data_IF_158482342842
#
_entry.id   IF_158482342842
#
_cell.length_a   1.000
_cell.length_b   1.000
_cell.length_c   1.000
_cell.angle_alpha   90.00
_cell.angle_beta   90.00
_cell.angle_gamma   90.00
#
_symmetry.space_group_name_H-M   'P 1'
#
loop_
_entity.id
_entity.type
_entity.pdbx_description
1 polymer ?
#
# COMPACT_ATOMS: atom_id res chain seq x y z
N UNK A 1 27.68 18.65 -28.99
CA UNK A 1 27.41 18.19 -28.14
C UNK A 1 26.18 18.25 -27.78
N UNK A 2 25.69 19.17 -27.16
CA UNK A 2 23.94 19.67 -26.79
C UNK A 2 22.89 19.71 -28.15
N UNK A 3 23.53 19.81 -29.28
CA UNK A 3 22.28 19.53 -30.92
C UNK A 3 22.07 17.75 -30.71
N UNK A 4 22.91 16.92 -30.44
CA UNK A 4 22.66 15.61 -30.28
C UNK A 4 22.20 15.54 -28.94
N UNK A 5 22.23 16.03 -27.39
CA UNK A 5 21.23 16.04 -26.18
C UNK A 5 19.57 16.35 -26.70
N UNK A 6 19.69 17.56 -26.83
CA UNK A 6 18.14 17.58 -27.69
C UNK A 6 17.37 17.21 -28.32
N UNK A 7 17.77 16.41 -29.65
CA UNK A 7 17.10 15.77 -30.49
C UNK A 7 17.12 14.38 -29.97
N UNK A 8 17.56 14.13 -28.68
CA UNK A 8 17.25 12.47 -28.03
C UNK A 8 16.27 12.66 -26.55
N UNK A 9 16.32 13.87 -26.05
CA UNK A 9 15.24 14.35 -25.10
C UNK A 9 13.86 13.90 -25.33
N UNK A 10 13.35 13.27 -26.29
CA UNK A 10 11.80 12.60 -26.47
C UNK A 10 11.74 11.38 -26.66
N UNK A 11 12.63 10.25 -26.36
CA UNK A 11 13.48 9.39 -26.34
C UNK A 11 13.71 9.49 -24.81
N UNK A 12 14.44 9.97 -23.75
CA UNK A 12 14.33 10.01 -22.56
C UNK A 12 12.62 10.24 -22.04
N UNK A 13 12.60 11.04 -22.32
CA UNK A 13 11.08 11.04 -22.01
C UNK A 13 9.78 9.87 -22.14
N UNK A 14 9.99 9.03 -23.02
CA UNK A 14 9.34 8.39 -23.68
C UNK A 14 9.44 6.78 -22.09
N UNK A 15 10.78 6.82 -22.18
CA UNK A 15 11.32 5.77 -21.59
C UNK A 15 11.32 5.97 -20.00
N UNK A 16 11.20 7.38 -19.27
CA UNK A 16 10.96 7.71 -18.12
C UNK A 16 9.38 7.48 -17.93
N UNK A 17 8.69 7.81 -18.82
CA UNK A 17 6.94 7.43 -18.97
C UNK A 17 6.77 5.91 -18.62
N UNK A 18 7.47 4.76 -19.03
CA UNK A 18 7.44 3.73 -19.37
C UNK A 18 7.77 2.91 -17.67
N UNK A 19 8.54 3.42 -16.85
CA UNK A 19 9.34 3.42 -15.42
C UNK A 19 8.04 4.53 -14.53
N UNK A 20 7.60 5.30 -15.18
CA UNK A 20 6.50 5.73 -14.02
C UNK A 20 5.89 5.17 -12.71
N UNK A 21 5.74 5.10 -11.77
CA UNK A 21 5.08 4.07 -10.56
C UNK A 21 5.24 5.48 -9.53
N UNK A 22 4.88 4.30 -8.28
CA UNK A 22 4.35 5.02 -7.06
C UNK A 22 6.01 5.85 -6.62
N UNK A 23 6.64 5.03 -6.74
CA UNK A 23 7.70 5.66 -5.98
C UNK A 23 8.94 6.51 -6.56
N UNK A 24 8.29 7.40 -7.15
CA UNK A 24 8.85 8.44 -8.64
C UNK A 24 8.68 9.57 -8.87
N UNK A 25 8.95 10.99 -8.62
CA UNK A 25 8.19 11.96 -10.12
C UNK A 25 8.20 11.01 -10.97
N UNK A 26 7.65 12.16 -11.98
CA UNK A 26 8.21 12.31 -13.97
C UNK A 26 9.24 12.98 -14.05
N UNK A 27 9.33 13.89 -13.49
CA UNK A 27 10.27 14.77 -13.62
C UNK A 27 11.62 14.12 -12.84
N UNK A 28 11.96 13.36 -11.95
CA UNK A 28 13.16 12.91 -11.56
C UNK A 28 13.44 11.77 -12.62
N UNK A 29 12.45 10.74 -12.82
CA UNK A 29 12.75 10.12 -13.59
C UNK A 29 13.25 9.95 -15.17
N UNK A 30 13.26 11.58 -15.75
CA UNK A 30 13.59 11.74 -17.00
C UNK A 30 14.76 12.89 -16.43
N UNK A 31 15.01 13.42 -15.33
CA UNK A 31 16.19 13.78 -15.05
C UNK A 31 17.49 12.94 -15.45
N UNK A 32 17.20 11.43 -14.18
CA UNK A 32 18.10 10.18 -14.19
C UNK A 32 18.20 9.72 -16.11
N UNK A 33 17.41 9.67 -16.40
CA UNK A 33 17.39 9.23 -17.56
C UNK A 33 18.05 10.26 -18.51
N UNK A 34 18.40 11.73 -18.39
CA UNK A 34 19.24 12.51 -19.12
C UNK A 34 21.11 11.97 -18.50
N UNK A 35 20.89 11.66 -17.63
CA UNK A 35 21.81 11.08 -17.02
C UNK A 35 22.70 10.31 -17.41
N UNK A 36 21.57 9.06 -17.85
CA UNK A 36 21.82 7.74 -19.13
C UNK A 36 22.09 8.22 -20.77
N UNK A 37 21.48 9.23 -20.54
CA UNK A 37 21.93 9.58 -21.69
C UNK A 37 22.93 10.43 -22.17
N UNK A 38 23.87 10.89 -21.13
CA UNK A 38 24.90 11.92 -21.47
C UNK A 38 26.22 10.46 -20.97
N UNK A 39 25.37 9.34 -20.30
CA UNK A 39 26.35 8.24 -20.46
C UNK A 39 26.50 7.69 -21.72
N UNK A 40 25.77 7.53 -22.47
CA UNK A 40 25.42 6.81 -23.68
C UNK A 40 26.23 7.30 -24.76
N UNK A 41 25.92 8.82 -24.87
CA UNK A 41 26.54 9.81 -25.75
C UNK A 41 28.21 9.71 -25.46
N UNK A 42 28.65 9.81 -24.36
CA UNK A 42 30.07 9.67 -24.09
C UNK A 42 30.40 8.42 -24.59
N UNK A 43 29.86 6.80 -24.39
CA UNK A 43 30.66 5.92 -24.59
C UNK A 43 30.36 4.78 -25.85
N UNK A 44 29.46 5.83 -26.36
CA UNK A 44 28.60 4.78 -28.02
C UNK A 44 29.95 5.21 -28.85
N UNK A 45 30.13 4.06 -29.60
CA UNK A 45 31.02 3.76 -30.28
C UNK A 45 30.25 3.59 -31.87
N UNK A 46 30.36 4.38 -32.83
CA UNK A 46 30.04 4.26 -34.26
C UNK A 46 29.92 2.78 -35.29
N UNK A 47 31.71 3.05 -35.11
CA UNK A 47 32.20 1.60 -35.79
C UNK A 47 31.66 0.48 -35.73
N UNK A 48 30.90 -0.05 -34.36
CA UNK A 48 30.16 -0.96 -33.97
C UNK A 48 29.13 -1.37 -35.27
N UNK A 49 29.11 -0.37 -36.09
CA UNK A 49 27.50 -0.07 -36.60
C UNK A 49 25.85 -0.87 -36.31
N UNK A 50 26.02 -0.32 -35.17
CA UNK A 50 24.64 -0.01 -34.46
C UNK A 50 24.14 1.45 -34.21
N UNK A 51 22.96 1.33 -34.83
CA UNK A 51 22.42 2.77 -34.48
C UNK A 51 22.45 3.51 -32.76
N UNK A 52 22.47 4.48 -32.57
CA UNK A 52 22.81 4.69 -31.25
C UNK A 52 21.94 4.45 -30.55
N UNK A 53 20.35 4.82 -30.99
CA UNK A 53 19.71 4.45 -30.01
C UNK A 53 19.01 3.17 -29.48
N UNK A 54 19.59 2.37 -30.10
CA UNK A 54 19.39 0.61 -30.10
C UNK A 54 20.42 0.65 -28.82
N UNK A 55 21.79 1.35 -28.87
CA UNK A 55 22.79 1.05 -27.63
C UNK A 55 22.44 2.12 -25.91
N UNK A 56 21.65 3.19 -27.03
CA UNK A 56 21.21 4.15 -25.26
C UNK A 56 20.04 3.81 -24.94
N UNK A 57 18.96 2.65 -25.45
CA UNK A 57 17.90 2.52 -24.82
C UNK A 57 18.28 1.82 -23.71
N UNK A 58 19.39 0.51 -23.65
CA UNK A 58 19.69 -0.19 -22.02
C UNK A 58 20.69 0.03 -21.06
N UNK A 59 20.94 1.80 -21.74
CA UNK A 59 21.88 2.45 -20.88
C UNK A 59 20.94 3.58 -19.77
N UNK A 60 20.13 4.34 -20.94
CA UNK A 60 18.82 5.09 -19.72
C UNK A 60 18.49 4.45 -19.23
N UNK A 61 17.59 3.02 -19.50
CA UNK A 61 16.90 2.23 -18.74
C UNK A 61 17.76 1.72 -17.23
N UNK A 62 18.66 1.02 -17.59
CA UNK A 62 19.54 0.90 -16.79
C UNK A 62 19.56 1.86 -15.39
N UNK A 63 19.63 3.38 -15.66
CA UNK A 63 20.39 3.93 -14.83
C UNK A 63 18.72 4.54 -14.15
N UNK A 64 17.94 4.47 -15.07
CA UNK A 64 16.16 4.50 -14.05
C UNK A 64 16.17 3.55 -13.34
N UNK A 65 16.31 2.69 -13.51
CA UNK A 65 15.98 0.79 -12.68
C UNK A 65 16.70 0.89 -11.29
N UNK A 66 18.75 1.63 -11.61
CA UNK A 66 19.51 2.21 -10.49
C UNK A 66 18.03 2.80 -9.47
N UNK A 67 17.90 3.88 -10.37
CA UNK A 67 17.92 4.96 -8.92
C UNK A 67 15.95 4.81 -8.12
N UNK A 68 15.30 3.98 -9.24
CA UNK A 68 14.27 3.01 -8.35
C UNK A 68 14.52 2.19 -7.44
N UNK A 69 15.89 1.71 -7.27
CA UNK A 69 16.50 0.69 -6.63
C UNK A 69 16.32 1.59 -4.86
N UNK A 70 16.92 2.79 -5.36
CA UNK A 70 17.26 3.58 -4.32
C UNK A 70 16.12 4.21 -3.43
N UNK A 71 14.75 4.52 -4.34
CA UNK A 71 14.29 5.02 -3.64
C UNK A 71 12.48 4.49 -2.78
N UNK A 72 13.17 3.31 -2.34
CA UNK A 72 11.70 2.50 -1.56
C UNK A 72 11.71 3.68 -0.91
N UNK A 73 10.87 3.81 0.25
CA UNK A 73 10.11 4.64 1.55
C UNK A 73 10.78 3.84 2.30
N UNK A 74 11.01 3.02 2.32
CA UNK A 74 11.56 2.22 3.73
C UNK A 74 12.81 1.20 3.59
N UNK A 75 13.97 2.18 4.16
CA UNK A 75 15.50 1.63 3.63
C UNK A 75 15.81 -0.27 4.23
N UNK A 76 15.49 -0.88 3.54
CA UNK A 76 16.03 -2.41 3.78
C UNK A 76 17.20 -2.52 3.72
N UNK A 77 17.91 -3.73 3.91
CA UNK A 77 19.26 -4.45 4.18
C UNK A 77 19.05 -4.94 2.63
N UNK A 78 20.45 -4.99 2.02
CA UNK A 78 20.28 -6.37 0.53
C UNK A 78 20.14 -7.23 0.90
N UNK A 79 20.21 -8.17 1.66
CA UNK A 79 20.31 -9.14 1.82
C UNK A 79 18.82 -9.32 2.14
N UNK A 80 17.89 -8.68 2.57
CA UNK A 80 16.56 -8.92 2.78
C UNK A 80 15.66 -8.47 1.78
N UNK A 81 15.94 -7.21 0.62
CA UNK A 81 15.36 -7.51 -0.82
C UNK A 81 15.64 -8.40 -1.47
N UNK A 82 16.82 -9.04 -1.21
CA UNK A 82 16.80 -10.42 -2.06
C UNK A 82 16.70 -11.65 -2.11
N UNK A 83 16.27 -12.06 -0.26
CA UNK A 83 15.28 -13.13 0.31
C UNK A 83 13.87 -12.31 -0.11
N UNK A 84 13.47 -11.07 -0.03
CA UNK A 84 12.14 -10.81 -0.82
C UNK A 84 11.77 -11.18 -2.21
N UNK A 85 12.33 -10.90 -3.21
CA UNK A 85 12.78 -11.50 -4.36
C UNK A 85 12.27 -12.98 -4.97
N UNK A 86 12.80 -13.46 -4.18
CA UNK A 86 13.27 -15.02 -4.01
C UNK A 86 11.41 -15.57 -3.37
N UNK A 87 11.21 -15.23 -2.80
CA UNK A 87 10.03 -15.47 -1.39
C UNK A 87 8.82 -15.05 -2.40
N UNK A 88 8.79 -13.71 -3.29
CA UNK A 88 7.92 -13.73 -4.48
C UNK A 88 7.86 -14.48 -5.60
N UNK A 89 8.86 -15.17 -6.26
CA UNK A 89 8.64 -15.74 -7.29
C UNK A 89 8.24 -17.26 -6.36
N UNK A 90 8.77 -17.58 -5.61
CA UNK A 90 8.31 -19.17 -4.93
C UNK A 90 6.37 -18.90 -4.47
N UNK A 91 6.11 -17.44 -3.78
CA UNK A 91 5.00 -17.37 -3.88
C UNK A 91 3.93 -17.65 -5.40
N UNK A 92 4.26 -16.73 -6.23
CA UNK A 92 3.80 -16.90 -7.17
C UNK A 92 3.86 -18.40 -8.42
N UNK A 93 4.86 -19.16 -8.13
CA UNK A 93 5.22 -20.35 -8.80
C UNK A 93 4.08 -21.30 -7.75
N UNK A 94 3.91 -20.74 -6.01
CA UNK A 94 3.19 -21.65 -5.79
C UNK A 94 1.39 -21.58 -6.24
N UNK A 95 1.02 -20.25 -6.51
CA UNK A 95 -0.42 -19.68 -6.97
C UNK A 95 -0.65 -20.27 -8.13
N UNK A 96 0.37 -20.30 -9.18
CA UNK A 96 0.37 -21.24 -10.18
C UNK A 96 0.01 -22.49 -10.29
N UNK A 97 0.58 -23.36 -9.47
CA UNK A 97 0.57 -24.67 -9.36
C UNK A 97 -0.87 -25.05 -8.39
N UNK A 98 -1.08 -24.53 -7.70
CA UNK A 98 -2.36 -24.93 -6.43
C UNK A 98 -3.25 -24.13 -6.87
N UNK A 99 -3.60 -23.06 -7.77
CA UNK A 99 -4.67 -22.35 -8.17
C UNK A 99 -5.23 -21.18 -6.58
N UNK A 100 -4.19 -21.19 -5.70
CA UNK A 100 -4.28 -20.42 -4.08
C UNK A 100 -3.04 -20.13 -3.51
N UNK A 101 -3.25 -18.85 -2.53
CA UNK A 101 -2.28 -18.24 -2.08
C UNK A 101 -1.72 -19.37 -0.89
N UNK A 102 -0.47 -19.10 -0.68
CA UNK A 102 0.19 -20.23 -0.24
C UNK A 102 0.10 -19.46 1.64
N UNK A 103 0.19 -21.02 2.09
CA UNK A 103 -0.06 -19.92 3.78
C UNK A 103 1.69 -20.17 4.35
N UNK A 104 1.25 -19.30 5.32
CA UNK A 104 2.92 -19.02 6.26
C UNK A 104 3.86 -20.13 6.55
N UNK A 105 3.36 -21.36 6.88
CA UNK A 105 3.78 -22.35 7.19
C UNK A 105 4.02 -23.37 5.76
N UNK A 106 3.69 -23.02 4.64
CA UNK A 106 4.25 -23.47 3.48
C UNK A 106 5.15 -22.55 3.19
N UNK A 107 4.71 -21.23 3.27
CA UNK A 107 6.13 -20.76 2.84
C UNK A 107 7.54 -20.57 3.52
N UNK A 108 7.58 -20.86 4.62
CA UNK A 108 8.27 -21.59 6.05
C UNK A 108 9.08 -22.61 5.30
N UNK A 109 8.15 -23.61 5.05
CA UNK A 109 8.90 -24.76 4.99
C UNK A 109 9.79 -24.86 3.70
N UNK A 110 9.66 -23.77 2.57
CA UNK A 110 9.72 -24.01 1.01
C UNK A 110 11.12 -22.89 1.05
N UNK A 111 10.46 -21.53 1.42
CA UNK A 111 12.12 -20.65 1.55
C UNK A 111 13.40 -21.65 2.59
N UNK A 112 12.58 -21.91 3.47
CA UNK A 112 13.58 -22.45 4.51
C UNK A 112 14.18 -20.91 5.52
N UNK A 113 13.05 -20.34 5.91
CA UNK A 113 13.34 -18.99 6.20
C UNK A 113 12.28 -19.54 7.63
N UNK A 114 13.14 -19.19 9.18
CA UNK A 114 12.06 -19.15 10.24
C UNK A 114 11.44 -18.59 10.50
N UNK A 115 10.02 -18.18 11.03
CA UNK A 115 8.75 -17.40 11.28
C UNK A 115 9.54 -15.76 11.28
N UNK A 116 10.41 -15.84 12.42
CA UNK A 116 10.93 -14.07 12.40
C UNK A 116 11.41 -13.57 10.94
N UNK A 117 12.55 -14.32 10.65
CA UNK A 117 12.79 -13.96 9.20
C UNK A 117 11.92 -13.92 8.57
N UNK A 118 10.87 -14.42 8.23
CA UNK A 118 9.85 -14.71 6.99
C UNK A 118 9.01 -13.61 7.15
N UNK A 119 8.91 -13.20 8.55
CA UNK A 119 7.88 -12.04 8.87
C UNK A 119 8.84 -10.88 8.19
N UNK A 120 9.86 -10.67 8.44
CA UNK A 120 11.07 -9.25 8.00
C UNK A 120 10.59 -9.29 6.57
N UNK A 121 11.47 -10.69 5.92
CA UNK A 121 10.97 -10.67 4.68
C UNK A 121 9.57 -9.96 4.17
N UNK A 122 8.21 -10.49 4.33
CA UNK A 122 6.84 -10.22 4.06
C UNK A 122 6.65 -9.11 4.00
N UNK A 123 7.31 -8.38 5.23
CA UNK A 123 7.08 -6.44 5.22
C UNK A 123 8.11 -5.79 4.70
N UNK A 124 9.17 -6.18 3.70
CA UNK A 124 10.14 -5.63 2.53
C UNK A 124 9.05 -5.68 1.24
N UNK A 125 8.30 -6.56 1.30
CA UNK A 125 6.74 -6.75 0.05
C UNK A 125 5.85 -6.09 0.35
N UNK A 126 5.27 -5.78 1.44
CA UNK A 126 4.37 -4.38 1.53
C UNK A 126 4.69 -3.25 0.49
N UNK A 127 3.68 -2.98 0.07
CA UNK A 127 3.48 -1.50 -0.35
C UNK A 127 3.24 -0.76 0.42
N UNK A 128 3.89 0.40 1.24
CA UNK A 128 3.52 1.49 2.22
C UNK A 128 2.43 1.90 1.61
N UNK A 129 1.20 2.20 2.75
CA UNK A 129 -0.23 3.11 1.65
C UNK A 129 -0.05 4.35 2.63
N UNK A 130 -0.41 5.66 1.81
CA UNK A 130 -0.48 6.61 2.59
C UNK A 130 -1.13 6.80 3.86
N UNK A 131 -0.70 7.83 4.85
CA UNK A 131 -1.28 7.89 6.00
C UNK A 131 -2.65 8.73 5.44
N UNK A 132 -2.41 9.27 4.27
CA UNK A 132 -4.05 10.54 3.70
C UNK A 132 -4.48 9.41 2.97
N UNK A 133 -4.25 7.72 2.45
CA UNK A 133 -5.12 7.41 1.60
C UNK A 133 -6.45 7.20 2.10
N UNK A 134 -7.53 7.96 1.66
CA UNK A 134 -9.15 7.63 1.95
C UNK A 134 -8.94 6.59 1.01
N UNK A 135 -8.98 5.35 1.35
CA UNK A 135 -9.36 4.05 1.11
C UNK A 135 -11.05 4.20 0.79
N UNK A 136 -11.51 4.03 -0.91
CA UNK A 136 -12.75 4.55 -0.75
C UNK A 136 -13.50 3.21 -0.34
N UNK A 137 -14.37 3.32 1.20
CA UNK A 137 -15.12 2.29 1.58
C UNK A 137 -14.48 1.80 2.88
N UNK A 138 -13.11 1.98 3.21
CA UNK A 138 -12.26 1.55 5.19
C UNK A 138 -12.86 3.09 5.25
N UNK A 139 -13.74 3.31 6.36
CA UNK A 139 -13.55 4.37 7.21
C UNK A 139 -11.90 4.79 8.16
N UNK A 140 -11.14 5.84 7.74
CA UNK A 140 -9.42 6.05 8.21
C UNK A 140 -9.48 5.25 9.20
N UNK A 141 -8.80 4.49 9.47
CA UNK A 141 -7.82 3.92 10.73
C UNK A 141 -7.42 4.99 11.21
N UNK A 142 -7.69 5.45 12.54
CA UNK A 142 -7.20 6.58 13.07
C UNK A 142 -5.64 5.82 13.49
N UNK A 143 -4.61 7.26 13.49
CA UNK A 143 -3.26 6.71 13.95
C UNK A 143 -3.11 6.61 15.62
N UNK A 144 -2.17 5.65 15.56
CA UNK A 144 -1.93 4.76 16.90
C UNK A 144 -1.77 6.05 17.96
N UNK A 145 -2.99 6.19 18.61
CA UNK A 145 -3.24 7.03 19.95
C UNK A 145 -2.44 6.12 20.96
N UNK A 146 -1.71 6.76 21.64
CA UNK A 146 -1.00 6.31 23.36
C UNK A 146 -1.81 5.75 23.93
N UNK A 147 -1.31 4.69 24.16
CA UNK A 147 -2.00 3.82 25.48
C UNK A 147 -2.79 4.06 26.89
N UNK A 148 -2.47 5.28 27.18
CA UNK A 148 -3.23 5.70 28.22
C UNK A 148 -4.18 6.90 27.30
N UNK A 149 -3.98 7.28 26.46
CA UNK A 149 -5.35 7.97 25.50
C UNK A 149 -6.19 6.95 25.55
N UNK A 150 -6.26 5.51 24.92
CA UNK A 150 -7.34 4.26 24.97
C UNK A 150 -7.45 4.03 25.89
N UNK A 151 -7.29 3.77 27.36
CA UNK A 151 -7.98 3.91 28.52
C UNK A 151 -9.18 4.45 28.64
N UNK A 152 -8.67 6.07 29.01
CA UNK A 152 -9.73 6.75 29.17
C UNK A 152 -10.66 6.74 27.83
N UNK A 153 -10.57 6.76 26.81
CA UNK A 153 -11.13 6.79 25.56
C UNK A 153 -12.35 5.31 25.70
N UNK A 154 -11.74 4.27 26.60
CA UNK A 154 -12.39 3.37 26.98
C UNK A 154 -13.63 3.42 27.86
N UNK A 155 -13.00 3.91 28.81
CA UNK A 155 -14.23 3.98 30.13
C UNK A 155 -15.04 5.15 29.88
N UNK A 156 -14.86 6.06 29.12
CA UNK A 156 -15.53 6.96 28.48
C UNK A 156 -16.93 6.65 27.88
N UNK A 157 -15.98 6.10 26.31
CA UNK A 157 -17.35 4.84 25.47
C UNK A 157 -18.26 3.85 26.28
N UNK A 158 -17.93 3.45 27.74
CA UNK A 158 -18.20 2.42 28.32
C UNK A 158 -19.51 2.80 29.26
N UNK A 159 -19.17 4.40 29.66
CA UNK A 159 -20.38 4.72 30.36
C UNK A 159 -21.43 5.21 29.41
N UNK A 160 -21.14 5.92 28.55
CA UNK A 160 -21.84 6.07 27.24
C UNK A 160 -22.29 5.20 26.84
N UNK A 161 -21.97 3.64 26.53
CA UNK A 161 -22.80 2.78 26.43
C UNK A 161 -23.97 2.21 27.11
N UNK A 162 -23.36 1.97 28.37
CA UNK A 162 -24.52 2.04 29.41
C UNK A 162 -25.53 2.94 30.28
N UNK A 163 -25.94 4.08 29.32
CA UNK A 163 -26.55 5.23 29.55
C UNK A 163 -28.05 5.28 28.14
N UNK A 164 -27.37 4.60 27.16
CA UNK A 164 -28.14 4.43 26.26
C UNK A 164 -29.37 3.30 26.43
N UNK A 165 -30.56 3.48 26.10
CA UNK A 165 -32.34 2.30 26.26
C UNK A 165 -31.52 0.78 26.08
N UNK A 166 -32.14 0.10 26.24
CA UNK A 166 -31.88 -1.15 26.24
C UNK A 166 -31.93 -1.08 24.05
N UNK A 167 -32.98 -1.12 24.01
CA UNK A 167 -33.26 -0.99 22.32
C UNK A 167 -31.87 -0.54 21.19
N UNK A 168 -31.43 0.71 21.98
CA UNK A 168 -30.62 1.49 21.10
C UNK A 168 -28.96 0.80 21.58
N UNK A 169 -28.54 0.37 22.54
CA UNK A 169 -27.34 -0.34 22.66
C UNK A 169 -27.53 -1.71 21.93
N UNK A 170 -28.92 -2.50 21.98
CA UNK A 170 -29.04 -3.80 21.11
C UNK A 170 -28.81 -3.87 19.62
N UNK A 171 -28.65 -2.45 18.88
CA UNK A 171 -28.25 -1.62 17.69
C UNK A 171 -27.25 -1.73 17.44
N UNK A 172 -26.55 -1.31 18.39
CA UNK A 172 -24.90 -0.78 18.32
C UNK A 172 -24.42 -2.12 18.80
N UNK A 173 -24.50 -2.88 19.85
CA UNK A 173 -23.93 -4.08 19.48
C UNK A 173 -23.93 -4.54 18.25
N UNK A 174 -25.01 -4.90 17.83
CA UNK A 174 -25.26 -5.88 16.72
C UNK A 174 -24.77 -5.51 15.28
N UNK A 175 -24.08 -4.07 15.32
CA UNK A 175 -23.93 -3.03 14.40
C UNK A 175 -22.58 -2.96 14.02
N UNK A 176 -22.00 -2.78 15.33
CA UNK A 176 -20.06 -2.21 15.13
C UNK A 176 -19.77 -3.59 16.00
N UNK A 177 -20.08 -4.52 16.69
CA UNK A 177 -19.73 -5.29 17.49
C UNK A 177 -19.42 -6.87 16.95
N UNK A 178 -20.92 -6.81 16.07
CA UNK A 178 -21.11 -8.39 15.47
C UNK A 178 -20.97 -8.50 14.09
N UNK A 179 -20.74 -7.17 13.69
CA UNK A 179 -20.68 -6.74 11.93
C UNK A 179 -21.90 -7.10 11.05
N UNK A 180 -23.42 -7.11 12.04
CA UNK A 180 -24.47 -7.53 11.41
C UNK A 180 -25.05 -5.54 10.29
N UNK A 181 -25.85 -6.58 9.58
CA UNK A 181 -26.27 -5.53 8.46
C UNK A 181 -27.61 -4.65 9.28
N UNK A 182 -27.60 -3.26 8.79
CA UNK A 182 -28.79 -2.65 8.75
C UNK A 182 -29.88 -3.75 8.43
N UNK A 183 -29.99 -4.35 7.81
CA UNK A 183 -31.66 -5.31 7.46
C UNK A 183 -31.15 -6.46 8.12
N UNK A 184 -30.42 -7.42 8.65
CA UNK A 184 -30.47 -8.10 9.81
C UNK A 184 -30.81 -8.06 10.95
N UNK A 185 -30.36 -6.46 11.23
CA UNK A 185 -30.76 -6.02 12.81
C UNK A 185 -32.22 -5.67 13.09
N UNK A 186 -32.99 -5.01 11.31
CA UNK A 186 -34.33 -4.83 11.29
C UNK A 186 -35.11 -5.98 12.06
N UNK A 187 -34.72 -7.11 10.74
CA UNK A 187 -35.49 -8.70 11.31
C UNK A 187 -35.14 -8.92 12.38
N UNK A 188 -34.14 -9.08 13.13
CA UNK A 188 -34.11 -9.11 14.61
C UNK A 188 -34.73 -8.60 15.61
N UNK A 189 -34.89 -6.95 15.17
CA UNK A 189 -35.43 -6.47 16.19
C UNK A 189 -37.40 -5.69 15.48
N UNK A 190 -37.54 -6.02 14.74
CA UNK A 190 -38.67 -6.79 14.23
C UNK A 190 -39.17 -5.29 13.83
N UNK A 191 -38.31 -4.59 13.02
CA UNK A 191 -38.52 -2.94 12.94
C UNK A 191 -38.25 -2.80 11.44
N UNK A 192 -38.67 -1.69 10.66
CA UNK A 192 -38.09 -1.19 9.06
C UNK A 192 -36.60 -1.29 9.41
N UNK A 193 -35.90 -1.67 8.33
CA UNK A 193 -34.52 -1.00 8.02
C UNK A 193 -34.61 0.51 8.16
N UNK A 194 -35.23 1.00 7.59
CA UNK A 194 -34.92 2.97 7.43
C UNK A 194 -35.58 3.42 9.16
N UNK A 195 -36.10 2.40 10.16
CA UNK A 195 -36.01 2.68 11.30
C UNK A 195 -34.42 2.48 12.23
N UNK A 196 -34.19 1.66 11.52
CA UNK A 196 -32.66 1.08 12.58
C UNK A 196 -31.94 2.20 12.36
N UNK A 197 -31.66 2.76 10.24
CA UNK A 197 -31.15 3.50 10.06
C UNK A 197 -31.18 5.07 11.00
N UNK A 198 -32.22 5.62 11.28
CA UNK A 198 -32.51 6.43 11.77
C UNK A 198 -31.75 6.61 13.21
N UNK A 199 -32.35 5.25 14.14
CA UNK A 199 -31.61 5.30 15.16
C UNK A 199 -30.44 5.21 15.33
N UNK A 200 -29.72 4.18 14.34
CA UNK A 200 -28.36 4.69 14.55
C UNK A 200 -27.40 6.27 14.17
N UNK A 201 -28.42 6.58 13.56
CA UNK A 201 -27.57 8.03 13.26
C UNK A 201 -27.94 9.38 14.62
N UNK A 202 -28.84 9.16 15.04
CA UNK A 202 -29.88 9.47 16.18
C UNK A 202 -28.34 9.07 17.60
N UNK A 203 -28.10 7.82 17.98
CA UNK A 203 -27.45 7.40 18.42
C UNK A 203 -25.80 7.41 18.18
N UNK A 204 -25.37 7.58 17.08
CA UNK A 204 -24.15 8.44 16.63
C UNK A 204 -23.92 10.00 17.41
N UNK A 205 -24.89 10.48 17.02
CA UNK A 205 -25.08 12.00 17.39
C UNK A 205 -24.84 12.10 18.76
N UNK A 206 -26.15 11.06 19.32
CA UNK A 206 -26.06 11.51 20.76
C UNK A 206 -24.48 10.85 21.23
N UNK A 207 -24.00 10.33 20.94
CA UNK A 207 -22.68 9.78 21.56
C UNK A 207 -21.60 10.70 21.28
N UNK A 208 -21.53 11.33 20.43
CA UNK A 208 -20.40 12.24 20.04
C UNK A 208 -20.87 13.12 21.00
N UNK A 209 -21.80 13.74 21.03
CA UNK A 209 -21.69 14.93 21.83
C UNK A 209 -21.45 14.87 23.46
N UNK A 210 -21.57 13.54 24.31
CA UNK A 210 -21.48 12.78 25.26
C UNK A 210 -19.70 12.72 25.04
N UNK A 211 -19.05 12.54 24.24
CA UNK A 211 -17.57 12.70 24.14
C UNK A 211 -16.84 13.68 23.80
N UNK A 212 -17.45 14.61 23.34
CA UNK A 212 -16.76 16.10 22.89
C UNK A 212 -17.07 17.00 24.20
N UNK A 213 -17.73 16.81 24.75
CA UNK A 213 -18.05 17.68 26.43
C UNK A 213 -17.76 17.43 27.59
#
# INVERSE_FOLDING_TARGET
MEESVEKHLPLVRSLANRFRGEFAESDDLFQVGCIGLLKALKTFDPERGTAFTTYAVPVIAGEIKMYLRGQGTVKYSRALKTQARRLKMITEDFEQRLGRQPTLSELAKVSGLEREELSAVLDVMRTPVSLDAVTPGEQAEPAVVGEEEQVVDRVALRQVLSSLPQRERQIVLYRFFRYRTQQDVAEMLGISQMHVSRLERKILDDMKKYLTD
#
